data_IF_672509532431
#
_entry.id   IF_672509532431
#
_cell.length_a   1.000
_cell.length_b   1.000
_cell.length_c   1.000
_cell.angle_alpha   90.00
_cell.angle_beta   90.00
_cell.angle_gamma   90.00
#
_symmetry.space_group_name_H-M   'P 1'
#
loop_
_entity.id
_entity.type
_entity.pdbx_description
1 polymer ?
#
# COMPACT_ATOMS: atom_id res chain seq x y z
N UNK A 1 -17.65 51.97 -8.02
CA UNK A 1 -17.62 52.09 -6.49
C UNK A 1 -17.38 50.41 -5.64
N UNK A 2 -16.34 50.84 -4.64
CA UNK A 2 -16.14 49.48 -4.30
C UNK A 2 -17.13 48.77 -3.72
N UNK A 3 -17.38 47.74 -3.46
CA UNK A 3 -18.31 46.89 -3.39
C UNK A 3 -18.31 46.50 -1.68
N UNK A 4 -19.61 47.40 -1.06
CA UNK A 4 -19.10 47.01 0.40
C UNK A 4 -19.67 45.08 0.98
N UNK A 5 -18.93 44.48 1.41
CA UNK A 5 -19.23 43.20 2.08
C UNK A 5 -19.19 43.00 3.10
N UNK A 6 -19.94 42.62 3.97
CA UNK A 6 -20.28 42.38 5.38
C UNK A 6 -19.43 41.00 5.62
N UNK A 7 -18.96 41.39 6.49
CA UNK A 7 -18.23 39.91 7.63
C UNK A 7 -18.59 40.16 8.65
N UNK A 8 -19.41 38.78 8.98
CA UNK A 8 -19.86 38.25 10.58
C UNK A 8 -18.32 37.85 10.99
N UNK A 9 -18.48 38.56 12.31
CA UNK A 9 -17.28 38.08 13.08
C UNK A 9 -17.35 37.25 14.10
N UNK A 10 -18.68 36.43 14.51
CA UNK A 10 -19.20 35.86 15.16
C UNK A 10 -20.24 35.93 16.14
N UNK A 11 -20.72 34.99 16.91
CA UNK A 11 -22.07 34.87 17.72
C UNK A 11 -21.76 35.02 19.21
N UNK A 12 -22.33 36.24 19.77
CA UNK A 12 -22.34 36.44 21.36
C UNK A 12 -23.37 34.74 21.85
N UNK A 13 -22.77 34.57 22.42
CA UNK A 13 -21.68 34.46 23.61
C UNK A 13 -20.23 33.58 23.29
N UNK A 14 -20.87 33.04 22.32
CA UNK A 14 -19.35 31.91 21.70
C UNK A 14 -18.18 33.29 21.07
N UNK A 15 -18.51 33.86 21.07
CA UNK A 15 -17.15 35.47 20.57
C UNK A 15 -17.81 36.27 21.43
N UNK A 16 -16.23 36.49 22.23
CA UNK A 16 -16.33 38.21 23.20
C UNK A 16 -16.44 39.36 22.19
N UNK A 17 -17.18 40.35 22.70
CA UNK A 17 -16.89 41.69 22.11
C UNK A 17 -15.43 42.06 22.53
N UNK A 18 -14.30 41.70 23.17
CA UNK A 18 -12.67 41.64 22.73
C UNK A 18 -12.16 40.83 21.83
N UNK A 19 -12.64 39.76 21.17
CA UNK A 19 -12.82 39.11 20.45
C UNK A 19 -12.80 39.39 19.37
N UNK A 20 -13.88 39.99 19.14
CA UNK A 20 -14.52 40.46 17.89
C UNK A 20 -13.94 41.67 17.55
N UNK A 21 -13.50 43.18 18.73
CA UNK A 21 -12.66 43.92 18.21
C UNK A 21 -11.25 43.37 17.69
N UNK A 22 -10.97 42.63 17.99
CA UNK A 22 -9.61 42.40 17.80
C UNK A 22 -9.62 41.70 15.97
N UNK A 23 -10.44 41.03 16.15
CA UNK A 23 -10.84 40.44 14.46
C UNK A 23 -11.35 41.36 13.25
N UNK A 24 -12.52 42.36 13.92
CA UNK A 24 -12.24 43.60 12.82
C UNK A 24 -10.97 44.31 12.75
N UNK A 25 -10.04 44.27 13.54
CA UNK A 25 -9.01 45.87 13.52
C UNK A 25 -7.54 44.47 12.91
N UNK A 26 -7.88 43.59 12.88
CA UNK A 26 -7.36 42.64 11.95
C UNK A 26 -7.68 42.62 10.77
N UNK A 27 -8.99 42.60 10.12
CA UNK A 27 -9.78 42.64 9.29
C UNK A 27 -8.83 44.25 8.40
N UNK A 28 -9.39 44.90 9.08
CA UNK A 28 -9.17 46.38 8.61
C UNK A 28 -7.72 46.78 8.47
N UNK A 29 -6.48 45.86 9.09
CA UNK A 29 -5.19 46.07 8.53
C UNK A 29 -5.05 45.31 7.10
N UNK A 30 -5.51 44.18 6.95
CA UNK A 30 -5.44 43.32 5.80
C UNK A 30 -5.95 44.15 4.75
N UNK A 31 -7.09 44.77 4.92
CA UNK A 31 -7.67 45.88 4.32
C UNK A 31 -6.38 46.73 3.62
N UNK A 32 -5.87 47.48 4.61
CA UNK A 32 -5.10 48.44 4.26
C UNK A 32 -4.04 47.67 3.39
N UNK A 33 -3.33 46.29 3.54
CA UNK A 33 -2.29 45.76 2.64
C UNK A 33 -3.07 45.71 1.08
N UNK A 34 -4.68 45.56 0.96
CA UNK A 34 -4.89 45.38 -0.29
C UNK A 34 -5.43 44.04 -0.31
N UNK A 35 -5.58 43.49 1.01
CA UNK A 35 -6.02 41.85 0.94
C UNK A 35 -7.16 42.22 1.08
N UNK A 36 -8.28 41.49 0.90
CA UNK A 36 -10.21 41.02 0.77
C UNK A 36 -10.06 39.93 1.40
N UNK A 37 -10.20 40.34 2.98
CA UNK A 37 -10.41 39.45 4.53
C UNK A 37 -11.55 38.23 4.40
N UNK A 38 -12.74 38.69 3.15
CA UNK A 38 -14.16 38.28 3.17
C UNK A 38 -13.06 36.71 1.98
N UNK A 39 -12.95 37.45 0.56
CA UNK A 39 -12.19 36.35 -0.21
C UNK A 39 -11.39 35.11 0.59
N UNK A 40 -10.06 35.71 0.83
CA UNK A 40 -8.98 35.29 1.86
C UNK A 40 -9.83 34.13 2.81
N UNK A 41 -10.97 34.12 3.75
CA UNK A 41 -11.79 33.45 4.61
C UNK A 41 -12.66 32.36 3.86
N UNK A 42 -13.22 32.73 2.77
CA UNK A 42 -13.32 31.96 1.89
C UNK A 42 -12.84 31.07 1.56
N UNK A 43 -11.57 31.46 0.93
CA UNK A 43 -10.59 30.56 0.15
C UNK A 43 -9.79 29.39 1.29
N UNK A 44 -9.78 29.91 2.81
CA UNK A 44 -9.86 29.31 3.58
C UNK A 44 -10.63 28.43 4.27
N UNK A 45 -11.90 28.39 4.37
CA UNK A 45 -13.12 27.77 3.92
C UNK A 45 -13.13 26.36 3.14
N UNK A 46 -12.80 27.25 2.09
CA UNK A 46 -12.32 26.05 1.00
C UNK A 46 -11.72 25.09 0.92
N UNK A 47 -10.02 25.56 1.44
CA UNK A 47 -9.08 24.65 1.10
C UNK A 47 -9.34 23.78 2.17
N UNK A 48 -9.95 24.47 3.94
CA UNK A 48 -10.43 23.38 4.90
C UNK A 48 -11.20 21.93 4.15
N UNK A 49 -12.69 23.02 3.57
CA UNK A 49 -13.24 21.76 2.98
C UNK A 49 -12.77 20.37 2.04
N UNK A 50 -11.85 21.13 0.93
CA UNK A 50 -11.28 20.37 0.12
C UNK A 50 -9.91 19.05 0.76
N UNK A 51 -9.65 19.86 2.23
CA UNK A 51 -8.71 18.83 2.72
C UNK A 51 -9.10 17.68 3.86
N UNK A 52 -10.71 17.94 4.05
CA UNK A 52 -11.26 17.48 5.04
C UNK A 52 -12.23 16.49 3.53
N UNK A 53 -11.83 16.55 2.86
CA UNK A 53 -12.52 15.39 1.57
C UNK A 53 -11.57 14.55 1.03
N UNK A 54 -9.96 15.11 1.33
CA UNK A 54 -8.70 14.78 0.59
C UNK A 54 -7.87 13.89 1.65
N UNK A 55 -8.74 13.11 2.65
CA UNK A 55 -8.06 12.21 3.83
C UNK A 55 -7.22 11.70 3.03
N UNK A 56 -6.19 11.09 3.87
CA UNK A 56 -5.47 9.46 3.31
C UNK A 56 -6.04 8.69 2.94
N UNK A 57 -7.24 7.99 4.20
CA UNK A 57 -7.96 6.62 3.87
C UNK A 57 -8.97 7.55 2.99
N UNK A 58 -9.70 8.62 2.28
CA UNK A 58 -10.62 8.55 1.09
C UNK A 58 -9.83 8.93 -0.06
N UNK A 59 -8.47 9.02 -0.02
CA UNK A 59 -7.55 8.94 -1.63
C UNK A 59 -7.28 7.44 -1.50
N UNK A 60 -6.49 6.66 -0.51
CA UNK A 60 -6.25 5.00 -0.55
C UNK A 60 -7.39 4.37 -1.54
N UNK A 61 -8.40 4.60 -0.38
CA UNK A 61 -10.35 3.43 -0.94
C UNK A 61 -10.00 3.68 -2.66
N UNK A 62 -10.37 5.39 -3.06
CA UNK A 62 -10.23 5.16 -4.81
C UNK A 62 -8.92 5.00 -5.03
N UNK A 63 -7.82 4.91 -4.80
CA UNK A 63 -7.20 4.25 -5.65
C UNK A 63 -7.06 2.64 -5.09
N UNK A 64 -7.52 2.54 -4.71
CA UNK A 64 -7.67 1.14 -4.28
C UNK A 64 -8.60 0.69 -5.40
N UNK A 65 -9.82 1.39 -5.77
CA UNK A 65 -10.82 0.54 -6.53
C UNK A 65 -10.06 0.98 -7.96
N UNK A 66 -9.74 1.83 -8.30
CA UNK A 66 -8.77 2.18 -9.48
C UNK A 66 -7.91 1.04 -9.58
N UNK A 67 -6.94 0.40 -8.91
CA UNK A 67 -6.30 -1.03 -9.06
C UNK A 67 -7.13 -2.13 -8.51
N UNK A 68 -8.03 -2.18 -7.80
CA UNK A 68 -8.85 -3.53 -8.15
C UNK A 68 -9.10 -3.93 -9.11
N UNK A 69 -9.65 -3.02 -10.77
CA UNK A 69 -10.21 -3.30 -11.32
C UNK A 69 -8.93 -4.17 -12.44
N UNK A 70 -7.88 -3.62 -11.91
CA UNK A 70 -6.92 -4.33 -13.16
C UNK A 70 -5.81 -5.35 -12.21
N UNK A 71 -5.98 -5.69 -10.92
CA UNK A 71 -5.19 -6.44 -9.94
C UNK A 71 -5.93 -6.90 -8.40
N UNK A 72 -6.68 -7.82 -8.80
CA UNK A 72 -7.54 -8.17 -7.55
C UNK A 72 -7.47 -8.55 -6.61
N UNK A 73 -6.36 -9.86 -6.85
CA UNK A 73 -5.65 -10.30 -5.43
C UNK A 73 -4.40 -9.64 -4.99
N UNK A 74 -3.90 -8.64 -5.13
CA UNK A 74 -2.69 -7.97 -4.92
C UNK A 74 -4.04 -6.77 -4.08
N UNK A 75 -4.22 -5.89 -4.73
CA UNK A 75 -5.21 -5.02 -4.15
C UNK A 75 -6.09 -5.32 -2.91
N UNK A 76 -6.52 -6.51 -2.34
CA UNK A 76 -7.05 -6.61 -1.50
C UNK A 76 -6.37 -6.96 -0.12
N UNK A 77 -4.92 -7.30 -0.46
CA UNK A 77 -3.90 -7.36 0.52
C UNK A 77 -3.73 -5.97 1.19
N UNK A 78 -3.22 -5.55 0.12
CA UNK A 78 -2.45 -4.01 0.41
C UNK A 78 -3.56 -3.11 0.87
N UNK A 79 -5.09 -3.05 0.53
CA UNK A 79 -5.82 -2.39 1.68
C UNK A 79 -6.14 -2.96 2.71
N UNK A 80 -6.30 -4.34 3.10
CA UNK A 80 -6.07 -4.83 4.58
C UNK A 80 -4.85 -4.51 5.51
N UNK A 81 -3.63 -3.79 4.32
CA UNK A 81 -2.16 -3.58 5.37
C UNK A 81 -2.73 -2.13 5.82
N UNK A 82 -3.01 -1.28 4.87
CA UNK A 82 -3.43 0.22 5.10
C UNK A 82 -4.99 0.32 6.44
N UNK A 83 -5.92 -0.72 6.22
CA UNK A 83 -6.40 -0.40 7.10
C UNK A 83 -6.31 -1.14 8.44
N UNK A 84 -5.07 -1.75 8.61
CA UNK A 84 -4.59 -2.29 9.75
C UNK A 84 -3.53 -1.90 10.11
N UNK A 85 -2.91 -0.77 10.00
CA UNK A 85 -1.71 -0.14 10.17
C UNK A 85 -1.76 0.92 10.01
N UNK A 86 -2.46 1.49 9.08
CA UNK A 86 -2.07 3.09 8.64
C UNK A 86 -3.42 4.31 8.84
N UNK A 87 -4.65 3.39 8.55
CA UNK A 87 -5.80 4.11 8.59
C UNK A 87 -6.03 4.67 10.08
N UNK A 88 -5.74 3.69 11.48
CA UNK A 88 -6.31 4.07 12.91
C UNK A 88 -5.37 5.54 12.77
N UNK A 89 -4.18 5.85 12.21
CA UNK A 89 -3.35 6.54 13.02
C UNK A 89 -3.52 7.82 12.06
N UNK A 90 -3.46 7.65 10.58
CA UNK A 90 -3.28 8.87 9.55
C UNK A 90 -4.10 8.90 8.54
N UNK A 91 -5.32 7.85 8.72
CA UNK A 91 -6.47 7.97 7.22
C UNK A 91 -7.49 8.87 7.55
N UNK A 92 -7.37 9.59 8.93
CA UNK A 92 -8.26 11.61 9.16
C UNK A 92 -7.57 12.40 8.53
N UNK A 93 -6.25 12.22 8.64
CA UNK A 93 -5.31 13.44 8.30
C UNK A 93 -5.53 13.75 7.12
N UNK A 94 -5.67 15.10 6.51
CA UNK A 94 -5.43 15.43 4.78
C UNK A 94 -4.36 15.16 4.51
N UNK A 95 -4.06 14.50 3.03
CA UNK A 95 -3.06 13.73 2.45
C UNK A 95 -2.01 14.51 2.35
N UNK A 96 -2.35 15.84 1.84
CA UNK A 96 -1.51 16.81 1.77
C UNK A 96 -0.87 17.66 3.06
N UNK A 97 -1.38 17.05 3.98
CA UNK A 97 -0.77 17.76 5.37
C UNK A 97 0.55 16.28 6.03
N UNK A 98 0.32 15.25 5.20
CA UNK A 98 0.80 14.28 5.71
C UNK A 98 2.40 14.09 5.20
N UNK A 99 3.43 14.63 6.54
CA UNK A 99 5.11 14.74 5.97
C UNK A 99 5.27 13.11 6.56
N UNK A 100 6.92 13.00 6.47
CA UNK A 100 7.81 12.39 6.08
C UNK A 100 7.97 11.52 7.74
N UNK A 101 8.14 12.71 8.64
CA UNK A 101 8.23 12.26 10.04
C UNK A 101 6.76 11.54 10.75
N UNK A 102 5.36 12.32 10.42
CA UNK A 102 4.01 11.53 10.45
C UNK A 102 4.38 9.99 10.05
N UNK A 103 4.63 9.74 8.72
CA UNK A 103 4.49 8.86 8.01
C UNK A 103 5.20 7.35 9.26
N UNK A 104 6.85 8.32 8.86
CA UNK A 104 7.73 7.26 9.54
C UNK A 104 7.67 7.00 10.67
N UNK A 105 6.72 7.74 12.07
CA UNK A 105 5.99 7.42 13.34
C UNK A 105 5.54 5.78 13.13
N UNK A 106 4.25 6.31 11.96
CA UNK A 106 3.76 5.16 12.13
C UNK A 106 4.38 3.91 11.91
N UNK A 107 5.04 4.19 10.46
CA UNK A 107 6.07 2.52 10.40
C UNK A 107 7.15 2.18 11.36
N UNK A 108 7.53 2.97 12.27
CA UNK A 108 8.36 2.64 13.38
C UNK A 108 7.09 1.69 14.65
N UNK A 109 6.25 1.88 14.23
CA UNK A 109 5.20 1.37 15.40
C UNK A 109 5.16 -0.52 14.77
N UNK A 110 4.84 -0.43 13.43
CA UNK A 110 5.14 -1.76 13.41
C UNK A 110 6.43 -2.56 13.28
N UNK A 111 7.08 -1.88 12.60
CA UNK A 111 8.51 -2.05 13.49
C UNK A 111 8.95 -2.59 14.59
N UNK A 112 8.45 -1.74 15.87
CA UNK A 112 8.48 -2.04 17.35
C UNK A 112 7.62 -3.09 17.88
N UNK A 113 6.34 -3.86 16.68
CA UNK A 113 5.61 -4.78 16.65
C UNK A 113 6.68 -5.83 16.54
N UNK A 114 7.88 -5.65 16.16
CA UNK A 114 8.81 -6.79 15.26
C UNK A 114 8.47 -7.28 13.43
N UNK A 115 7.43 -6.39 13.07
CA UNK A 115 7.52 -7.02 11.97
C UNK A 115 7.96 -6.11 10.62
N UNK A 116 8.68 -6.26 10.80
CA UNK A 116 9.77 -5.06 9.88
C UNK A 116 9.42 -5.40 8.25
N UNK A 117 9.57 -6.48 8.02
CA UNK A 117 9.07 -6.79 6.99
C UNK A 117 7.87 -5.98 6.45
N UNK A 118 7.11 -6.15 7.41
CA UNK A 118 5.51 -5.59 6.97
C UNK A 118 5.70 -4.29 6.95
N UNK A 119 6.41 -3.08 7.69
CA UNK A 119 6.57 -1.75 8.19
C UNK A 119 6.99 -1.69 6.86
N UNK A 120 8.23 -2.43 5.85
CA UNK A 120 8.24 -1.78 4.33
C UNK A 120 7.30 -1.90 3.23
N UNK A 121 6.39 -3.12 3.53
CA UNK A 121 5.85 -3.30 2.43
C UNK A 121 4.28 -1.99 2.72
N UNK A 122 4.20 -2.06 3.93
CA UNK A 122 3.51 -0.54 4.14
C UNK A 122 3.83 0.92 3.81
N UNK A 123 5.10 1.04 3.90
CA UNK A 123 5.89 2.01 3.24
C UNK A 123 5.72 2.47 1.82
N UNK A 124 5.83 1.04 1.21
CA UNK A 124 5.52 0.93 -0.62
C UNK A 124 4.42 1.26 -0.35
N UNK A 125 3.33 0.37 -0.56
CA UNK A 125 1.80 0.51 -0.67
C UNK A 125 1.91 2.05 -0.27
N UNK A 126 1.98 2.66 0.85
CA UNK A 126 1.52 4.14 0.81
C UNK A 126 3.01 5.15 -0.07
N UNK A 127 3.52 4.76 -0.67
CA UNK A 127 4.15 5.51 -1.28
C UNK A 127 3.23 5.49 -3.13
N UNK A 128 2.56 4.27 -3.12
CA UNK A 128 1.73 4.36 -4.45
C UNK A 128 0.73 5.37 -4.10
N UNK A 129 -0.25 5.09 -3.06
CA UNK A 129 -1.27 6.13 -2.74
C UNK A 129 -0.63 7.64 -2.06
N UNK A 130 0.28 7.95 -2.51
CA UNK A 130 0.86 9.33 -2.53
C UNK A 130 1.31 9.39 -3.83
N UNK A 131 1.96 8.41 -4.89
CA UNK A 131 1.40 9.12 -5.81
C UNK A 131 0.50 8.89 -6.75
N UNK A 132 -0.30 8.50 -6.53
CA UNK A 132 -1.78 8.38 -6.80
C UNK A 132 -2.24 9.99 -6.64
N UNK A 133 -2.58 10.48 -5.23
CA UNK A 133 -2.89 12.00 -4.83
C UNK A 133 -2.09 13.04 -5.79
N UNK A 134 -0.53 12.49 -5.97
CA UNK A 134 0.24 13.64 -6.87
C UNK A 134 -0.63 13.83 -8.24
N UNK A 135 -0.77 12.48 -8.64
CA UNK A 135 -0.95 12.41 -10.56
C UNK A 135 -2.81 13.32 -10.74
N UNK A 136 -3.45 13.40 -9.33
CA UNK A 136 -4.84 13.66 -9.38
C UNK A 136 -4.38 14.91 -8.37
N UNK A 137 -3.50 15.87 -8.19
CA UNK A 137 -3.32 16.89 -8.02
C UNK A 137 -4.13 17.11 -6.40
N UNK A 138 -3.74 16.51 -5.58
CA UNK A 138 -4.12 16.12 -4.23
C UNK A 138 -2.69 16.36 -3.24
N UNK A 139 -1.91 16.16 -3.65
CA UNK A 139 -0.88 16.27 -2.83
C UNK A 139 0.18 16.46 -3.86
N UNK A 140 1.41 17.27 -3.45
CA UNK A 140 2.92 17.89 -3.92
C UNK A 140 4.01 17.06 -3.71
N UNK A 141 4.09 16.38 -3.04
CA UNK A 141 5.37 15.33 -2.59
C UNK A 141 4.79 14.08 -1.80
N UNK A 142 5.89 13.41 -2.45
CA UNK A 142 5.62 12.11 -1.44
C UNK A 142 6.48 11.61 -0.03
N UNK A 143 6.01 11.81 0.60
CA UNK A 143 6.74 11.66 1.84
C UNK A 143 7.20 10.28 2.17
N UNK A 144 6.74 9.30 1.37
CA UNK A 144 7.41 7.99 1.39
C UNK A 144 8.72 7.88 0.66
N UNK A 145 8.87 8.75 -0.37
CA UNK A 145 10.52 8.57 -1.00
C UNK A 145 11.42 9.15 0.06
N UNK A 146 11.34 10.06 0.85
CA UNK A 146 12.63 10.49 1.25
C UNK A 146 12.89 9.61 2.95
N UNK A 147 11.93 8.11 2.58
CA UNK A 147 12.07 7.03 3.91
C UNK A 147 12.89 6.27 3.24
N UNK A 148 14.36 6.38 3.19
CA UNK A 148 15.61 5.51 2.28
C UNK A 148 15.39 4.10 3.49
N UNK A 149 16.67 3.54 3.04
CA UNK A 149 16.72 1.80 3.49
C UNK A 149 16.70 1.78 4.87
N UNK A 150 17.60 3.10 5.35
CA UNK A 150 18.47 3.00 6.59
C UNK A 150 17.70 3.99 7.50
N UNK A 151 16.30 4.16 6.90
CA UNK A 151 15.17 4.91 8.32
C UNK A 151 14.60 3.97 8.98
N UNK A 152 14.31 2.88 8.40
CA UNK A 152 13.68 1.41 8.84
C UNK A 152 14.99 0.55 8.93
N UNK A 153 14.82 -0.49 9.96
CA UNK A 153 15.82 -1.50 10.30
C UNK A 153 15.82 -2.55 9.03
N UNK A 154 16.86 -3.16 8.69
CA UNK A 154 16.56 -3.77 7.16
C UNK A 154 15.95 -4.58 7.29
N UNK A 155 15.32 -4.98 6.19
CA UNK A 155 14.61 -6.49 5.98
C UNK A 155 15.32 -7.58 6.59
N UNK A 156 15.09 -8.29 7.86
CA UNK A 156 15.79 -9.52 8.40
C UNK A 156 15.44 -10.28 7.16
N UNK A 157 16.29 -10.72 6.10
CA UNK A 157 15.67 -11.88 5.48
C UNK A 157 16.09 -13.02 5.62
N UNK A 158 14.92 -13.93 6.23
CA UNK A 158 14.66 -14.75 7.44
C UNK A 158 15.47 -16.12 6.53
N UNK A 159 16.39 -16.68 7.92
CA UNK A 159 16.89 -18.04 6.96
C UNK A 159 16.55 -18.25 5.57
N UNK A 160 16.82 -18.67 4.36
CA UNK A 160 16.84 -19.56 3.47
C UNK A 160 16.41 -20.69 4.19
N UNK A 161 15.18 -20.99 3.72
CA UNK A 161 14.80 -22.37 3.63
C UNK A 161 16.14 -23.31 3.26
N UNK A 162 16.50 -24.63 4.29
CA UNK A 162 17.38 -25.24 3.75
C UNK A 162 17.60 -26.11 2.23
N UNK A 163 18.48 -25.59 1.69
CA UNK A 163 18.19 -26.57 0.34
C UNK A 163 19.30 -27.65 0.09
N UNK A 164 19.30 -28.68 -0.60
CA UNK A 164 20.08 -29.68 -1.32
C UNK A 164 21.35 -29.10 -2.34
N UNK A 165 22.74 -28.75 -0.82
CA UNK A 165 23.88 -28.11 -2.34
C UNK A 165 24.21 -29.11 -2.42
N UNK A 166 24.29 -30.57 -2.42
CA UNK A 166 25.56 -31.39 -2.98
C UNK A 166 24.42 -32.99 -3.32
N UNK A 167 25.44 -33.37 -3.67
CA UNK A 167 24.65 -34.60 -4.77
C UNK A 167 23.61 -35.56 -3.60
N UNK A 168 24.27 -35.79 -3.16
CA UNK A 168 24.11 -36.42 -1.41
C UNK A 168 23.03 -36.11 -0.48
N UNK A 169 23.20 -34.74 -0.69
CA UNK A 169 21.75 -34.29 0.37
C UNK A 169 20.53 -34.70 -0.78
N UNK A 170 20.76 -33.98 -1.92
CA UNK A 170 19.70 -34.29 -3.50
C UNK A 170 19.25 -35.96 -3.31
N UNK A 171 20.38 -36.48 -3.27
CA UNK A 171 19.91 -37.71 -3.02
C UNK A 171 19.23 -38.12 -1.47
N UNK A 172 19.39 -37.97 -0.80
CA UNK A 172 18.92 -38.41 0.29
C UNK A 172 17.63 -37.69 0.63
N UNK A 173 16.99 -36.28 0.27
CA UNK A 173 15.87 -35.78 -0.45
C UNK A 173 14.73 -36.42 -1.36
N UNK A 174 16.10 -37.32 -2.54
CA UNK A 174 15.04 -38.10 -2.88
C UNK A 174 14.12 -39.67 -2.44
N UNK A 175 15.80 -40.09 -1.74
CA UNK A 175 14.72 -41.11 -1.18
C UNK A 175 13.89 -41.40 -0.15
N UNK A 176 13.64 -39.92 0.81
CA UNK A 176 12.49 -39.63 1.66
C UNK A 176 11.50 -39.55 1.08
N UNK A 177 11.50 -38.90 -0.45
CA UNK A 177 9.96 -38.82 -1.38
C UNK A 177 9.55 -39.98 -1.66
N UNK A 178 10.76 -40.44 -1.66
CA UNK A 178 10.22 -42.06 -2.17
C UNK A 178 9.80 -42.70 -1.01
N UNK A 179 10.28 -43.02 -0.05
CA UNK A 179 10.15 -43.33 0.86
C UNK A 179 8.78 -42.77 1.69
N UNK A 180 8.09 -41.83 0.85
CA UNK A 180 7.17 -40.87 1.89
C UNK A 180 6.15 -41.97 2.04
N UNK A 181 5.18 -42.49 3.11
CA UNK A 181 4.12 -43.35 3.35
C UNK A 181 2.62 -42.67 3.58
N UNK A 182 2.84 -41.37 3.24
CA UNK A 182 1.27 -40.83 3.26
C UNK A 182 0.40 -40.77 2.45
N UNK A 183 -0.40 -39.95 2.08
CA UNK A 183 -1.14 -40.28 1.04
C UNK A 183 -0.89 -39.97 -0.25
N UNK A 184 -1.62 -40.70 -1.12
CA UNK A 184 -0.85 -40.85 -2.78
C UNK A 184 -0.84 -39.59 -3.26
N UNK A 185 -2.00 -39.02 -3.07
CA UNK A 185 -2.03 -37.24 -4.14
C UNK A 185 -1.22 -36.70 -3.84
N UNK A 186 -0.18 -36.81 -2.24
CA UNK A 186 0.82 -36.20 -2.35
C UNK A 186 2.31 -36.53 -2.24
N UNK A 187 2.10 -37.79 -2.40
CA UNK A 187 3.32 -38.62 -2.99
C UNK A 187 3.31 -37.95 -4.17
N UNK A 188 2.59 -38.58 -4.91
CA UNK A 188 2.39 -38.26 -5.97
C UNK A 188 3.34 -36.84 -6.91
N UNK A 189 2.64 -35.82 -6.00
CA UNK A 189 3.36 -34.54 -6.04
C UNK A 189 4.29 -34.19 -5.55
N UNK A 190 4.83 -34.67 -4.46
CA UNK A 190 6.54 -34.64 -3.90
C UNK A 190 7.33 -35.07 -5.24
N UNK A 191 6.77 -36.29 -5.78
CA UNK A 191 7.70 -36.91 -6.69
C UNK A 191 7.84 -36.30 -8.09
N UNK A 192 6.62 -35.25 -8.73
CA UNK A 192 6.38 -34.58 -9.80
C UNK A 192 7.12 -33.09 -9.57
N UNK A 193 7.10 -32.71 -8.38
CA UNK A 193 7.63 -31.56 -8.20
C UNK A 193 9.09 -32.15 -7.83
N UNK A 194 9.96 -32.86 -7.11
CA UNK A 194 11.24 -33.32 -7.73
C UNK A 194 11.62 -33.39 -9.31
N UNK A 195 11.00 -33.89 -10.51
CA UNK A 195 10.86 -34.41 -12.01
C UNK A 195 11.04 -32.86 -12.37
N UNK A 196 9.73 -32.51 -11.99
CA UNK A 196 9.04 -30.92 -13.23
C UNK A 196 9.51 -29.56 -12.83
N UNK A 197 10.54 -29.78 -11.33
CA UNK A 197 10.64 -28.11 -10.58
C UNK A 197 9.28 -27.45 -10.98
N UNK A 198 8.24 -27.82 -11.33
CA UNK A 198 7.35 -26.40 -10.91
C UNK A 198 6.82 -25.90 -9.80
N UNK A 199 6.43 -24.58 -9.97
CA UNK A 199 6.44 -23.49 -8.55
C UNK A 199 4.91 -25.11 -7.54
N UNK A 200 4.98 -25.45 -6.55
CA UNK A 200 3.56 -25.97 -6.06
C UNK A 200 2.23 -25.39 -5.85
N UNK A 201 2.27 -24.31 -6.43
CA UNK A 201 0.92 -23.64 -6.41
C UNK A 201 0.75 -23.99 -8.51
N UNK A 202 1.87 -24.49 -9.16
CA UNK A 202 1.25 -24.80 -10.53
C UNK A 202 1.07 -26.32 -10.88
N UNK A 203 1.42 -26.98 -9.98
CA UNK A 203 1.55 -28.28 -10.17
C UNK A 203 -0.08 -28.80 -9.23
N UNK A 204 -0.19 -27.93 -7.77
CA UNK A 204 -1.73 -28.20 -7.57
C UNK A 204 -2.79 -27.47 -7.86
N UNK A 205 -2.91 -26.89 -8.86
CA UNK A 205 -3.80 -26.27 -9.74
C UNK A 205 -3.81 -26.30 -11.35
N UNK A 206 -2.97 -27.61 -11.81
CA UNK A 206 -2.45 -28.33 -12.92
C UNK A 206 -3.87 -29.24 -13.45
N UNK A 207 -4.33 -28.93 -14.55
CA UNK A 207 -5.57 -29.64 -15.52
C UNK A 207 -4.75 -31.10 -16.25
N UNK A 208 -5.86 -31.99 -16.50
CA UNK A 208 -5.31 -32.94 -16.95
C UNK A 208 -5.45 -32.93 -18.63
N UNK A 209 -6.06 -31.37 -19.07
CA UNK A 209 -6.31 -31.00 -20.51
C UNK A 209 -4.62 -30.56 -20.61
N UNK A 210 -4.37 -30.05 -19.81
CA UNK A 210 -2.46 -29.51 -20.23
C UNK A 210 -1.29 -30.57 -20.37
N UNK A 211 -2.20 -31.62 -20.39
CA UNK A 211 -1.00 -32.85 -20.65
C UNK A 211 -1.44 -33.61 -21.78
N UNK A 212 -0.37 -33.41 -22.19
CA UNK A 212 -0.05 -34.73 -23.61
C UNK A 212 0.68 -36.19 -23.50
N UNK A 213 -0.12 -36.55 -23.05
CA UNK A 213 0.56 -37.99 -22.75
C UNK A 213 1.75 -38.82 -23.98
N UNK A 214 0.79 -39.02 -25.14
CA UNK A 214 1.11 -39.32 -26.38
C UNK A 214 2.54 -38.41 -26.36
N UNK A 215 2.67 -37.40 -26.37
CA UNK A 215 3.90 -36.46 -26.76
C UNK A 215 4.61 -36.04 -25.76
N UNK A 216 4.58 -36.72 -24.45
CA UNK A 216 5.06 -36.40 -22.94
C UNK A 216 5.50 -35.23 -23.12
N UNK A 217 4.39 -34.53 -22.59
CA UNK A 217 4.17 -32.78 -22.16
C UNK A 217 3.10 -32.39 -21.28
N UNK A 218 4.20 -31.12 -20.83
CA UNK A 218 2.70 -30.92 -20.39
C UNK A 218 2.71 -29.18 -20.47
N UNK A 219 1.87 -28.19 -20.86
CA UNK A 219 1.62 -27.26 -21.74
C UNK A 219 0.80 -26.41 -20.92
N UNK A 220 1.34 -25.31 -19.76
CA UNK A 220 0.80 -24.72 -18.87
C UNK A 220 1.19 -23.03 -19.00
N UNK A 221 0.18 -22.62 -18.46
CA UNK A 221 0.79 -20.85 -18.19
C UNK A 221 1.18 -20.83 -16.43
N UNK A 222 2.28 -20.14 -16.50
CA UNK A 222 2.85 -20.34 -15.80
C UNK A 222 2.13 -18.75 -14.74
N UNK A 223 2.18 -18.77 -13.19
CA UNK A 223 1.64 -18.02 -12.40
C UNK A 223 2.37 -16.53 -12.69
N UNK A 224 3.87 -16.45 -12.72
CA UNK A 224 4.52 -15.22 -12.71
C UNK A 224 5.12 -15.39 -14.38
N UNK A 225 5.14 -14.54 -14.61
CA UNK A 225 5.65 -14.64 -16.22
C UNK A 225 4.59 -14.21 -17.73
N UNK A 226 3.58 -15.19 -17.46
CA UNK A 226 2.36 -14.84 -18.79
C UNK A 226 3.30 -15.90 -19.67
N UNK A 227 4.31 -16.21 -19.87
CA UNK A 227 4.61 -17.18 -21.58
C UNK A 227 4.08 -18.30 -20.89
N UNK A 228 3.77 -19.21 -21.79
CA UNK A 228 3.42 -21.07 -21.94
C UNK A 228 3.93 -21.68 -21.30
N UNK A 229 4.55 -21.82 -21.06
CA UNK A 229 5.80 -23.66 -20.83
C UNK A 229 5.61 -24.42 -21.17
N UNK A 230 6.04 -24.83 -22.01
CA UNK A 230 5.96 -26.35 -22.45
C UNK A 230 7.02 -27.53 -21.67
N UNK A 231 6.85 -27.97 -20.60
CA UNK A 231 7.75 -28.76 -19.72
C UNK A 231 7.49 -30.65 -20.05
N UNK A 232 8.71 -30.84 -20.23
CA UNK A 232 8.85 -32.98 -21.02
C UNK A 232 8.38 -33.49 -19.21
N UNK A 233 7.41 -34.45 -19.75
CA UNK A 233 7.44 -35.27 -18.80
C UNK A 233 8.39 -36.24 -18.88
N UNK A 234 8.37 -36.93 -17.67
CA UNK A 234 9.65 -37.77 -17.21
C UNK A 234 9.29 -39.29 -18.00
#
# INVERSE_FOLDING_TARGET
KPKERLMALGVYPAVSLKEARRARDDARARLAQGLDPVAHRQEQKARKKVAGANTFESVAREWWEDLHRHKAAFAERDLRRLEMYIFPHIGSDPIAAIDSLRLLNVLRRIERAGKTPTAHKVKDVCSQVFKYAIRTNRADSNPATGLGLDTLRPKNTGKHHPAAETPEQLAQLLRAIDGYGGEQTTMAALKLSAMLFPRPGELRTARWEEFDLIEGTWDFNPSKGGRPLLTPLP
#
